data_IF_303849186386
#
_entry.id   IF_303849186386
#
_cell.length_a   1.000
_cell.length_b   1.000
_cell.length_c   1.000
_cell.angle_alpha   90.00
_cell.angle_beta   90.00
_cell.angle_gamma   90.00
#
_symmetry.space_group_name_H-M   'P 1'
#
loop_
_entity.id
_entity.type
_entity.pdbx_description
1 polymer ?
#
# COMPACT_ATOMS: atom_id res chain seq x y z
N UNK A 1 19.02 22.41 -16.71
CA UNK A 1 18.14 22.49 -15.67
C UNK A 1 16.06 21.74 -15.93
N UNK A 2 15.81 20.98 -15.32
CA UNK A 2 14.47 20.66 -15.68
C UNK A 2 13.16 21.23 -15.57
N UNK A 3 12.64 21.62 -16.61
CA UNK A 3 11.55 22.80 -15.79
C UNK A 3 9.99 22.24 -15.33
N UNK A 4 10.11 21.96 -14.03
CA UNK A 4 8.78 21.59 -13.49
C UNK A 4 7.33 22.15 -14.42
N UNK A 5 6.74 21.14 -15.21
CA UNK A 5 5.90 21.29 -15.91
C UNK A 5 4.50 21.18 -14.82
N UNK A 6 3.81 22.17 -14.35
CA UNK A 6 2.65 22.40 -14.12
C UNK A 6 1.57 22.30 -14.65
N UNK A 7 0.98 21.11 -15.37
CA UNK A 7 -0.24 20.85 -16.18
C UNK A 7 -0.80 20.12 -15.86
N UNK A 8 -2.15 19.77 -16.21
CA UNK A 8 -3.32 19.04 -15.59
C UNK A 8 -2.67 17.47 -15.18
N UNK A 9 -1.78 17.32 -16.66
CA UNK A 9 -1.44 15.71 -16.28
C UNK A 9 -0.14 15.63 -15.37
N UNK A 10 0.33 16.37 -15.31
CA UNK A 10 1.15 16.48 -13.46
C UNK A 10 0.35 16.11 -12.49
N UNK A 11 -0.49 17.28 -12.61
CA UNK A 11 -1.69 16.79 -11.57
C UNK A 11 -2.21 15.49 -11.36
N UNK A 12 -2.70 15.24 -12.41
CA UNK A 12 -3.45 13.83 -12.38
C UNK A 12 -1.87 12.67 -12.49
N UNK A 13 -0.90 12.57 -12.56
CA UNK A 13 -0.29 11.98 -12.85
C UNK A 13 0.25 11.91 -11.16
N UNK A 14 0.66 13.02 -10.49
CA UNK A 14 0.93 13.04 -8.82
C UNK A 14 -0.47 12.40 -8.10
N UNK A 15 -1.04 12.17 -8.14
CA UNK A 15 -2.24 11.86 -7.48
C UNK A 15 -2.70 10.49 -7.92
N UNK A 16 -1.91 9.49 -8.62
CA UNK A 16 -2.00 8.57 -9.34
C UNK A 16 -1.52 6.94 -8.28
N UNK A 17 -0.52 7.43 -7.30
CA UNK A 17 0.13 6.94 -6.81
C UNK A 17 -0.95 6.28 -5.08
N UNK A 18 -1.85 7.70 -5.11
CA UNK A 18 -3.01 7.82 -4.21
C UNK A 18 -3.64 6.58 -4.03
N UNK A 19 -4.04 5.59 -5.18
CA UNK A 19 -5.46 5.24 -5.36
C UNK A 19 -4.48 3.95 -4.80
N UNK A 20 -3.77 3.67 -4.84
CA UNK A 20 -2.94 2.05 -3.72
C UNK A 20 -2.44 2.11 -2.62
N UNK A 21 -2.08 3.56 -2.13
CA UNK A 21 -1.32 3.95 -0.87
C UNK A 21 -2.06 4.13 0.35
N UNK A 22 -3.32 4.88 -0.61
CA UNK A 22 -4.47 4.70 0.77
C UNK A 22 -4.64 3.99 1.48
N UNK A 23 -5.47 2.63 0.19
CA UNK A 23 -5.86 1.34 1.01
C UNK A 23 -4.76 0.64 1.85
N UNK A 24 -3.71 0.73 1.35
CA UNK A 24 -2.62 -0.28 2.21
C UNK A 24 -2.55 0.83 3.31
N UNK A 25 -2.39 1.97 3.44
CA UNK A 25 -1.87 2.77 4.70
C UNK A 25 -3.51 2.58 6.01
N UNK A 26 -4.30 2.51 5.28
CA UNK A 26 -5.30 2.29 5.94
C UNK A 26 -5.62 1.11 6.55
N UNK A 27 -4.86 -0.45 5.70
CA UNK A 27 -4.90 -1.41 6.10
C UNK A 27 -4.34 -1.52 7.14
N UNK A 28 -2.80 -1.14 7.20
CA UNK A 28 -1.47 -1.07 7.77
C UNK A 28 -1.73 -0.31 9.51
N UNK A 29 -2.47 0.63 9.16
CA UNK A 29 -3.14 1.39 10.43
C UNK A 29 -3.83 0.56 11.36
N UNK A 30 -5.11 0.07 10.76
CA UNK A 30 -5.72 -1.12 11.42
C UNK A 30 -5.42 -2.33 11.22
N UNK A 31 -4.92 -2.87 10.86
CA UNK A 31 -4.38 -4.06 11.23
C UNK A 31 -3.11 -4.21 11.96
N UNK A 32 -2.18 -3.53 11.57
CA UNK A 32 -0.69 -3.62 12.35
C UNK A 32 -0.56 -2.53 13.03
N UNK A 33 -1.56 -1.55 13.51
CA UNK A 33 -1.70 -0.46 14.25
C UNK A 33 -0.51 0.71 14.09
N UNK A 34 -0.23 0.86 13.29
CA UNK A 34 0.62 2.24 12.58
C UNK A 34 0.20 3.15 12.83
N UNK A 35 0.91 3.78 13.46
CA UNK A 35 1.11 5.63 13.69
C UNK A 35 0.83 6.26 12.17
N UNK A 36 -1.09 6.92 11.96
CA UNK A 36 -0.83 7.57 11.55
C UNK A 36 -0.54 8.61 10.75
N UNK A 37 -0.13 9.83 11.70
CA UNK A 37 0.79 10.73 11.55
C UNK A 37 2.33 10.44 11.03
N UNK A 38 2.76 9.56 11.50
CA UNK A 38 4.05 8.77 11.56
C UNK A 38 4.14 8.83 9.64
N UNK A 39 2.98 7.51 9.76
CA UNK A 39 3.39 7.18 8.38
C UNK A 39 3.32 8.39 7.02
N UNK A 40 2.11 9.01 7.03
CA UNK A 40 2.03 9.83 5.95
C UNK A 40 2.77 11.07 6.31
N UNK A 41 3.80 11.16 7.21
CA UNK A 41 4.55 12.24 7.35
C UNK A 41 6.03 11.81 6.43
N UNK A 42 6.39 10.48 7.12
CA UNK A 42 7.39 9.75 6.13
C UNK A 42 7.60 9.92 4.70
N UNK A 43 6.14 9.35 4.20
CA UNK A 43 5.68 8.95 2.72
C UNK A 43 5.51 10.74 2.27
N UNK A 44 5.30 11.44 3.03
CA UNK A 44 5.68 12.57 2.02
C UNK A 44 6.25 13.39 2.12
N UNK A 45 7.36 13.08 3.05
CA UNK A 45 9.09 13.67 3.18
C UNK A 45 9.58 12.79 1.99
N UNK A 46 9.06 11.65 1.87
CA UNK A 46 10.00 10.77 0.66
C UNK A 46 9.61 11.13 -0.77
N UNK A 47 8.25 11.39 -0.63
CA UNK A 47 7.79 11.73 -2.43
C UNK A 47 8.41 13.27 -2.61
N UNK A 48 8.46 14.33 -1.64
CA UNK A 48 9.15 15.78 -1.74
C UNK A 48 10.13 15.30 -2.15
N UNK A 49 11.30 14.32 -1.59
CA UNK A 49 12.71 13.92 -2.16
C UNK A 49 13.13 13.10 -2.88
N UNK A 50 12.60 12.14 -2.86
CA UNK A 50 12.64 11.81 -3.88
C UNK A 50 11.61 12.25 -5.72
N UNK A 51 10.66 13.06 -5.79
CA UNK A 51 10.59 13.99 -6.59
C UNK A 51 11.84 15.11 -7.08
N UNK A 52 12.54 15.56 -5.80
CA UNK A 52 13.36 16.56 -5.92
C UNK A 52 15.10 15.89 -6.23
N UNK A 53 15.45 14.74 -6.57
CA UNK A 53 16.56 13.81 -6.75
C UNK A 53 16.03 13.42 -7.98
N UNK A 54 15.15 12.76 -8.24
CA UNK A 54 14.94 11.62 -8.95
C UNK A 54 14.15 12.74 -10.46
N UNK A 55 13.32 13.49 -9.88
CA UNK A 55 12.58 14.15 -11.34
C UNK A 55 11.42 13.92 -11.78
N UNK A 56 10.83 12.77 -11.02
CA UNK A 56 10.17 11.72 -11.05
C UNK A 56 9.34 10.81 -10.31
N UNK A 57 8.34 10.69 -10.58
CA UNK A 57 7.76 9.44 -8.91
C UNK A 57 8.37 8.21 -9.76
N UNK A 58 9.11 8.16 -8.29
CA UNK A 58 10.05 6.37 -7.79
C UNK A 58 8.76 5.38 -7.98
N UNK A 59 9.06 4.26 -8.40
CA UNK A 59 8.23 3.15 -8.38
C UNK A 59 8.35 2.70 -6.91
N UNK A 60 7.10 2.71 -5.95
CA UNK A 60 7.10 2.09 -4.36
C UNK A 60 7.24 0.86 -4.36
N UNK A 61 7.58 0.08 -5.21
CA UNK A 61 7.20 -1.60 -5.22
C UNK A 61 7.30 -2.39 -4.68
N UNK A 62 8.55 -2.03 -4.10
CA UNK A 62 8.96 -3.24 -3.07
C UNK A 62 8.24 -3.01 -1.85
N UNK A 63 7.58 -1.38 -1.93
CA UNK A 63 7.34 -1.09 -0.53
C UNK A 63 6.00 -1.56 -0.66
N UNK A 64 4.53 -1.41 -1.17
CA UNK A 64 3.69 -2.21 -1.71
C UNK A 64 3.80 -3.81 -1.01
N UNK A 65 4.65 -4.69 -1.89
CA UNK A 65 4.36 -5.81 -1.52
C UNK A 65 4.91 -6.38 0.06
N UNK A 66 5.77 -5.58 0.78
CA UNK A 66 6.24 -5.68 2.28
C UNK A 66 4.93 -4.99 2.86
N UNK A 67 4.33 -4.32 2.72
CA UNK A 67 3.06 -3.62 3.24
C UNK A 67 1.77 -4.68 2.93
N UNK A 68 1.60 -5.28 1.69
CA UNK A 68 0.42 -6.44 1.53
C UNK A 68 0.73 -6.98 2.77
N UNK A 69 2.17 -8.16 2.75
CA UNK A 69 2.02 -9.05 3.59
C UNK A 69 2.47 -8.59 5.26
N UNK A 70 2.71 -7.64 5.32
CA UNK A 70 2.91 -7.44 6.91
C UNK A 70 0.69 -7.40 7.55
N UNK A 71 0.02 -6.51 6.55
CA UNK A 71 -1.60 -6.70 6.49
C UNK A 71 -1.81 -8.14 6.44
N UNK A 72 -1.28 -9.26 5.66
CA UNK A 72 -2.05 -10.69 5.69
C UNK A 72 -1.62 -11.60 6.78
N UNK A 73 -0.79 -11.00 7.85
CA UNK A 73 0.27 -11.73 8.26
C UNK A 73 -0.04 -11.29 10.03
N UNK A 74 -0.61 -10.21 9.70
CA UNK A 74 -0.66 -9.08 11.29
C UNK A 74 0.37 -8.82 11.85
N UNK A 75 1.77 -8.42 11.76
CA UNK A 75 3.06 -8.62 12.38
C UNK A 75 3.06 -6.99 12.95
N UNK A 76 3.37 -6.44 13.87
CA UNK A 76 3.34 -5.43 14.82
C UNK A 76 3.90 -4.34 14.11
N UNK A 77 4.00 -3.07 14.71
CA UNK A 77 4.25 -1.59 14.24
C UNK A 77 5.59 -1.81 14.41
N UNK A 78 6.59 -2.54 15.15
CA UNK A 78 7.65 -2.71 15.86
C UNK A 78 8.54 -3.40 14.52
N UNK A 79 7.86 -4.70 14.30
CA UNK A 79 8.68 -5.20 12.54
C UNK A 79 8.54 -4.85 11.54
N UNK A 80 7.35 -4.42 11.53
CA UNK A 80 7.52 -3.60 10.16
C UNK A 80 8.17 -2.12 10.02
N UNK A 81 8.69 -1.58 10.92
CA UNK A 81 9.77 -0.61 10.83
C UNK A 81 11.08 -1.10 11.15
N UNK A 82 11.36 -2.18 11.91
CA UNK A 82 12.39 -2.81 11.96
C UNK A 82 12.94 -3.65 10.54
N UNK A 83 11.89 -4.03 9.69
CA UNK A 83 11.71 -4.40 8.36
C UNK A 83 12.17 -3.41 7.56
N UNK A 84 11.57 -2.62 7.96
CA UNK A 84 11.52 -0.69 6.87
C UNK A 84 13.04 -0.59 6.92
N UNK A 85 13.39 -0.70 7.98
CA UNK A 85 15.12 -0.22 8.11
C UNK A 85 15.82 -1.12 7.53
N UNK A 86 16.02 -1.95 7.35
CA UNK A 86 16.74 -3.24 7.45
C UNK A 86 16.73 -3.20 5.62
N UNK A 87 15.72 -3.37 5.09
CA UNK A 87 15.55 -3.33 3.75
C UNK A 87 15.76 -2.05 3.34
N UNK A 88 15.59 -0.78 4.11
CA UNK A 88 16.35 0.50 3.33
C UNK A 88 17.87 0.41 3.27
N UNK A 89 18.39 -0.14 4.51
CA UNK A 89 19.93 -0.03 4.36
C UNK A 89 20.44 -1.15 3.72
N UNK A 90 19.65 -1.85 3.11
CA UNK A 90 20.10 -3.28 1.93
C UNK A 90 20.15 -2.60 1.02
N UNK A 91 18.64 -1.71 0.23
CA UNK A 91 18.99 -1.36 -0.91
C UNK A 91 19.46 -0.01 -0.96
N UNK A 92 19.92 0.52 0.21
CA UNK A 92 21.10 1.85 -0.02
C UNK A 92 22.19 1.09 -0.40
N UNK A 93 22.84 -0.13 0.15
CA UNK A 93 24.29 -0.33 -0.23
C UNK A 93 23.86 -1.06 -1.57
N UNK A 94 23.52 -1.66 -2.32
CA UNK A 94 23.02 -2.28 -3.61
C UNK A 94 22.95 -1.08 -4.24
N UNK A 95 21.90 -0.48 -4.35
CA UNK A 95 22.22 1.44 -4.87
C UNK A 95 23.46 1.95 -5.26
N UNK A 96 24.35 1.81 -3.46
CA UNK A 96 25.27 2.90 -4.01
C UNK A 96 26.60 2.02 -5.02
N UNK A 97 26.38 0.25 -4.25
CA UNK A 97 27.40 -0.71 -5.35
C UNK A 97 26.89 -1.15 -6.91
N UNK A 98 25.78 -0.31 -7.31
CA UNK A 98 25.44 -0.79 -9.04
C UNK A 98 25.08 -1.74 -9.19
N UNK A 99 25.21 -2.81 -7.80
CA UNK A 99 24.81 -4.43 -8.34
C UNK A 99 23.25 -4.39 -8.52
N UNK A 100 22.23 -3.58 -7.98
CA UNK A 100 21.20 -3.56 -8.73
C UNK A 100 20.92 -3.74 -9.82
N UNK A 101 21.87 -3.35 -11.08
CA UNK A 101 21.72 -3.68 -12.66
C UNK A 101 22.06 -4.60 -13.12
N UNK A 102 23.05 -5.38 -12.28
CA UNK A 102 23.54 -7.19 -12.47
C UNK A 102 21.91 -7.88 -12.45
N UNK A 103 21.55 -7.24 -10.90
CA UNK A 103 20.33 -8.00 -10.73
C UNK A 103 19.10 -8.19 -11.95
N UNK A 104 19.09 -7.22 -12.20
CA UNK A 104 17.78 -6.61 -12.82
C UNK A 104 18.26 -7.26 -14.31
N UNK A 105 19.27 -7.65 -14.52
CA UNK A 105 19.59 -8.52 -15.64
C UNK A 105 19.33 -9.84 -15.94
N UNK A 106 19.34 -10.55 -14.74
CA UNK A 106 19.36 -11.87 -14.71
C UNK A 106 17.84 -11.89 -14.12
N UNK A 107 16.90 -11.18 -13.17
CA UNK A 107 15.53 -11.41 -13.04
C UNK A 107 14.79 -11.18 -14.31
N UNK A 108 14.11 -12.68 -14.63
CA UNK A 108 13.23 -12.72 -15.84
C UNK A 108 11.91 -12.02 -15.28
N UNK A 109 11.19 -11.56 -16.68
CA UNK A 109 10.02 -10.95 -16.24
C UNK A 109 9.17 -11.77 -16.11
N UNK A 110 8.79 -13.05 -16.27
CA UNK A 110 7.84 -13.71 -15.48
C UNK A 110 7.86 -13.44 -13.76
N UNK A 111 8.90 -13.65 -13.43
CA UNK A 111 9.58 -13.23 -12.31
C UNK A 111 8.35 -12.14 -11.45
N UNK A 112 8.79 -11.17 -12.21
CA UNK A 112 8.32 -10.03 -11.84
C UNK A 112 7.04 -9.78 -11.96
N UNK A 113 6.09 -10.66 -12.93
CA UNK A 113 4.74 -10.60 -12.97
C UNK A 113 4.07 -11.48 -11.75
N UNK A 114 4.74 -12.48 -11.61
CA UNK A 114 4.60 -13.62 -10.42
C UNK A 114 4.17 -12.86 -9.31
N UNK A 115 5.35 -11.80 -8.79
CA UNK A 115 5.54 -11.16 -7.52
C UNK A 115 3.99 -9.87 -7.40
N UNK A 116 3.80 -10.05 -8.86
CA UNK A 116 2.92 -8.59 -9.13
C UNK A 116 1.69 -8.99 -8.96
N UNK A 117 1.43 -10.69 -9.50
CA UNK A 117 -0.13 -11.30 -9.10
C UNK A 117 0.09 -11.78 -7.84
N UNK A 118 1.29 -12.06 -6.96
CA UNK A 118 0.87 -12.31 -5.97
C UNK A 118 0.65 -11.63 -4.97
N UNK A 119 0.90 -10.27 -4.66
CA UNK A 119 0.78 -8.90 -4.24
C UNK A 119 -0.63 -8.81 -4.24
N UNK A 120 -0.83 -8.66 -5.55
CA UNK A 120 -2.39 -7.66 -5.95
C UNK A 120 -3.36 -9.32 -5.22
N UNK A 121 -3.30 -10.65 -5.36
CA UNK A 121 -4.21 -11.21 -5.18
C UNK A 121 -4.62 -11.20 -3.36
N UNK A 122 -3.20 -11.41 -2.48
CA UNK A 122 -2.75 -11.01 -1.21
C UNK A 122 -3.70 -9.97 -1.06
N UNK A 123 -3.77 -8.38 -2.00
CA UNK A 123 -4.47 -7.73 -1.11
C UNK A 123 -5.98 -7.30 -1.11
N UNK A 124 -6.26 -8.32 -2.34
CA UNK A 124 -7.39 -8.59 -3.06
C UNK A 124 -7.90 -9.44 -2.01
N UNK A 125 -7.71 -10.54 -1.29
CA UNK A 125 -8.02 -11.50 -0.67
C UNK A 125 -7.99 -10.28 0.91
N UNK A 126 -7.17 -9.97 1.47
CA UNK A 126 -7.24 -9.43 2.82
C UNK A 126 -8.50 -8.00 2.59
N UNK A 127 -8.49 -7.37 1.23
CA UNK A 127 -10.04 -6.27 1.02
C UNK A 127 -11.10 -6.86 1.09
N UNK A 128 -11.36 -8.09 0.62
CA UNK A 128 -12.53 -9.16 1.15
C UNK A 128 -12.62 -9.96 2.18
N UNK A 129 -11.65 -10.02 3.15
CA UNK A 129 -11.31 -10.66 4.69
C UNK A 129 -11.89 -9.34 5.50
N UNK A 130 -11.44 -7.51 4.90
CA UNK A 130 -11.80 -7.16 5.59
C UNK A 130 -13.40 -6.03 5.63
N UNK A 131 -13.96 -6.72 4.70
CA UNK A 131 -15.64 -6.36 4.05
C UNK A 131 -16.46 -7.24 4.53
N UNK A 132 -15.98 -8.68 4.75
CA UNK A 132 -16.93 -9.88 5.31
C UNK A 132 -16.57 -9.49 6.86
N UNK A 133 -16.09 -8.50 7.50
CA UNK A 133 -15.54 -8.03 9.29
C UNK A 133 -15.18 -9.54 9.99
N UNK A 134 -14.24 -10.23 9.13
CA UNK A 134 -13.60 -11.07 9.42
C UNK A 134 -12.17 -11.16 10.12
N UNK A 135 -12.02 -9.79 9.99
CA UNK A 135 -10.29 -9.26 10.73
C UNK A 135 -10.76 -9.68 12.27
N UNK A 136 -9.21 -9.56 12.74
CA UNK A 136 -8.74 -9.88 14.20
C UNK A 136 -9.33 -8.66 15.16
N UNK A 137 -9.32 -8.00 14.30
CA UNK A 137 -9.74 -6.01 15.24
C UNK A 137 -11.35 -6.15 15.35
N UNK A 138 -12.09 -6.59 14.03
CA UNK A 138 -13.46 -6.66 14.48
C UNK A 138 -13.74 -7.51 15.77
N UNK A 139 -13.37 -8.69 15.85
CA UNK A 139 -13.26 -9.24 17.19
C UNK A 139 -12.88 -9.37 18.39
N UNK A 140 -12.08 -8.83 18.34
CA UNK A 140 -11.77 -8.06 19.68
C UNK A 140 -12.40 -6.23 20.15
N UNK A 141 -13.33 -6.18 19.21
CA UNK A 141 -14.04 -5.09 19.77
C UNK A 141 -15.39 -5.38 19.69
N UNK A 142 -16.44 -6.44 18.86
CA UNK A 142 -17.32 -7.06 19.16
C UNK A 142 -18.02 -6.09 18.23
N UNK A 143 -18.03 -5.73 17.07
CA UNK A 143 -18.70 -4.69 16.56
C UNK A 143 -18.36 -5.18 14.82
N UNK A 144 -19.23 -5.61 14.15
CA UNK A 144 -18.95 -5.99 12.85
C UNK A 144 -18.47 -4.42 11.97
N UNK A 145 -18.61 -3.45 12.32
CA UNK A 145 -17.90 -2.10 11.43
C UNK A 145 -18.34 -0.77 13.15
N UNK A 146 -16.63 -1.23 13.40
CA UNK A 146 -16.83 0.02 14.68
C UNK A 146 -16.30 0.99 13.87
N UNK A 147 -16.54 1.78 12.49
CA UNK A 147 -16.21 3.11 12.50
C UNK A 147 -17.46 4.01 11.54
N UNK A 148 -18.54 2.89 11.16
CA UNK A 148 -19.52 3.40 10.23
C UNK A 148 -20.83 3.83 11.14
N UNK A 149 -21.77 4.24 11.54
CA UNK A 149 -22.67 5.01 12.32
C UNK A 149 -24.01 4.01 11.75
N UNK A 150 -23.84 3.48 11.16
CA UNK A 150 -24.73 2.45 10.15
C UNK A 150 -24.46 1.44 10.02
N UNK A 151 -24.50 -0.01 10.88
CA UNK A 151 -23.40 -1.46 10.78
C UNK A 151 -24.11 -2.03 9.15
N UNK A 152 -25.14 -2.07 9.87
CA UNK A 152 -25.89 -2.47 8.59
C UNK A 152 -27.43 -2.07 7.65
N UNK A 153 -27.52 -2.02 6.28
CA UNK A 153 -28.95 -2.25 5.95
C UNK A 153 -29.90 -3.42 5.97
N UNK A 154 -30.41 -3.96 6.87
CA UNK A 154 -31.05 -4.87 6.94
C UNK A 154 -29.68 -5.82 7.46
N UNK A 155 -30.03 -6.96 7.12
CA UNK A 155 -29.36 -8.25 7.13
C UNK A 155 -27.89 -8.03 6.38
N UNK A 156 -27.89 -6.87 5.28
CA UNK A 156 -26.46 -6.92 4.52
C UNK A 156 -25.67 -6.14 5.37
N UNK A 157 -24.04 -6.54 5.73
CA UNK A 157 -23.35 -5.08 5.90
C UNK A 157 -22.74 -3.99 5.19
N UNK A 158 -22.71 -3.09 5.29
CA UNK A 158 -22.68 -1.80 4.59
C UNK A 158 -21.13 -1.84 3.49
N UNK A 159 -20.50 -3.02 4.59
CA UNK A 159 -19.05 -2.69 3.69
C UNK A 159 -19.26 -3.37 2.53
N UNK A 160 -19.80 -4.47 1.84
CA UNK A 160 -20.32 -5.77 0.89
C UNK A 160 -20.97 -4.64 0.04
N UNK A 161 -21.89 -3.32 0.29
CA UNK A 161 -22.65 -2.66 -0.94
C UNK A 161 -21.41 -1.54 -1.60
N UNK A 162 -20.77 -1.04 -0.55
CA UNK A 162 -19.51 0.02 -1.25
C UNK A 162 -18.61 -0.83 -1.71
N UNK A 163 -18.39 -1.79 -1.26
CA UNK A 163 -17.49 -2.93 -2.24
C UNK A 163 -17.84 -3.25 -3.36
N UNK A 164 -19.29 -3.86 -3.75
CA UNK A 164 -19.93 -3.72 -4.93
C UNK A 164 -19.74 -2.66 -5.41
N UNK A 165 -20.53 -1.77 -5.25
CA UNK A 165 -20.18 -0.53 -6.07
C UNK A 165 -18.84 -0.03 -6.53
N UNK A 166 -18.43 -0.11 -5.62
CA UNK A 166 -16.55 0.67 -5.93
C UNK A 166 -16.15 -0.39 -6.87
N UNK A 167 -16.52 -1.97 -6.97
CA UNK A 167 -15.79 -2.74 -7.94
C UNK A 167 -16.37 -2.43 -9.27
N UNK A 168 -18.02 -1.99 -9.20
CA UNK A 168 -18.49 -1.44 -10.45
C UNK A 168 -18.36 -0.33 -11.13
N UNK A 169 -17.73 0.59 -10.01
CA UNK A 169 -17.11 1.93 -10.63
C UNK A 169 -15.99 1.70 -11.31
N UNK A 170 -15.04 0.86 -10.45
CA UNK A 170 -13.73 0.56 -11.34
C UNK A 170 -13.99 -0.41 -13.01
N UNK A 171 -15.10 -0.48 -13.08
CA UNK A 171 -15.22 -1.57 -14.71
C UNK A 171 -16.12 -0.84 -15.09
N UNK A 172 -16.42 0.54 -14.98
CA UNK A 172 -16.69 1.60 -16.00
C UNK A 172 -15.92 2.32 -16.17
#
# INVERSE_FOLDING_TARGET
MRNYRFDRLEIAGSLGDLGTLLPLAIGMILINGLNAAGLFFTVGVFYILSGIYFGVTVPVQPMKVIGAYAIATGLSAQQIQASGLLIGAFLLIIGVTGTITLIGKYVPKPVVRGVQLSTGTLLMAEGVRFMIGTSRFQVLKNAAESYLALQAFGPIPIGIIIGFFGGLVTLL
#
